data_IF_275631539906
#
_entry.id   IF_275631539906
#
_cell.length_a   1.000
_cell.length_b   1.000
_cell.length_c   1.000
_cell.angle_alpha   90.00
_cell.angle_beta   90.00
_cell.angle_gamma   90.00
#
_symmetry.space_group_name_H-M   'P 1'
#
loop_
_entity.id
_entity.type
_entity.pdbx_description
1 polymer ?
#
# COMPACT_ATOMS: atom_id res chain seq x y z
N UNK A 1 12.85 -1.19 6.31
CA UNK A 1 11.30 -0.46 6.31
C UNK A 1 11.74 0.56 4.84
N UNK A 2 10.13 0.70 4.52
CA UNK A 2 10.21 2.09 3.03
C UNK A 2 10.73 3.55 4.17
N UNK A 3 11.24 3.96 3.18
CA UNK A 3 11.16 5.79 3.16
C UNK A 3 9.73 6.52 3.39
N UNK A 4 9.38 7.87 3.89
CA UNK A 4 8.67 8.42 3.94
C UNK A 4 7.90 8.27 2.33
N UNK A 5 9.12 8.80 1.58
CA UNK A 5 9.13 8.98 -0.11
C UNK A 5 8.66 8.05 -0.77
N UNK A 6 9.11 6.53 -0.13
CA UNK A 6 8.49 5.30 -0.73
C UNK A 6 6.80 5.48 0.11
N UNK A 7 6.71 5.39 0.84
CA UNK A 7 4.90 5.36 1.37
C UNK A 7 4.24 6.29 0.42
N UNK A 8 4.46 7.59 0.27
CA UNK A 8 3.80 8.60 -0.35
C UNK A 8 4.00 8.05 -1.76
N UNK A 9 4.76 7.69 -2.43
CA UNK A 9 4.45 7.27 -3.69
C UNK A 9 3.93 5.61 -4.13
N UNK A 10 4.06 5.07 -2.93
CA UNK A 10 3.03 3.87 -3.02
C UNK A 10 1.17 4.18 -3.41
N UNK A 11 0.93 4.96 -2.44
CA UNK A 11 -0.19 5.65 -2.21
C UNK A 11 -0.15 6.15 -3.36
N UNK A 12 0.58 7.09 -3.72
CA UNK A 12 0.12 8.35 -5.19
C UNK A 12 -0.13 6.60 -6.48
N UNK A 13 0.41 5.86 -6.38
CA UNK A 13 0.54 4.63 -7.23
C UNK A 13 -1.12 4.18 -7.33
N UNK A 14 -1.59 4.03 -6.06
CA UNK A 14 -2.90 3.11 -5.59
C UNK A 14 -4.15 4.43 -6.25
N UNK A 15 -3.55 5.28 -5.50
CA UNK A 15 -5.21 6.48 -5.93
C UNK A 15 -4.83 6.52 -7.44
N UNK A 16 -4.17 6.78 -8.07
CA UNK A 16 -4.22 6.85 -9.25
C UNK A 16 -4.83 6.03 -10.73
N UNK A 17 -4.33 4.32 -9.94
CA UNK A 17 -4.75 2.95 -10.82
C UNK A 17 -6.36 3.00 -9.88
N UNK A 18 -6.87 3.27 -8.92
CA UNK A 18 -7.67 2.80 -8.46
C UNK A 18 -8.87 3.96 -7.77
N UNK A 19 -8.06 5.07 -7.68
CA UNK A 19 -9.21 6.53 -6.93
C UNK A 19 -9.07 6.50 -5.76
N UNK A 20 -9.17 7.46 -5.26
CA UNK A 20 -9.29 8.11 -3.50
C UNK A 20 -10.64 7.67 -2.96
N UNK A 21 -11.99 6.77 -3.23
CA UNK A 21 -12.70 6.45 -2.47
C UNK A 21 -12.88 4.91 -2.02
N UNK A 22 -11.61 4.25 -1.45
CA UNK A 22 -11.15 2.99 -1.32
C UNK A 22 -11.99 2.87 -0.07
N UNK A 23 -12.13 2.08 0.43
CA UNK A 23 -12.53 1.15 1.92
C UNK A 23 -11.07 1.01 2.63
N UNK A 24 -11.44 0.31 3.63
CA UNK A 24 -9.70 -0.19 4.61
C UNK A 24 -9.32 -1.46 3.47
N UNK A 25 -10.60 -2.21 3.26
CA UNK A 25 -10.17 -3.70 3.00
C UNK A 25 -10.10 -3.70 1.83
N UNK A 26 -10.70 -2.88 0.37
CA UNK A 26 -10.46 -2.42 -0.68
C UNK A 26 -8.95 -2.27 -0.79
N UNK A 27 -8.34 -0.92 -0.02
CA UNK A 27 -7.15 -0.17 -0.21
C UNK A 27 -5.99 -1.60 0.39
N UNK A 28 -6.56 -2.51 1.42
CA UNK A 28 -5.31 -3.34 1.40
C UNK A 28 -5.60 -4.52 0.34
N UNK A 29 -6.49 -4.90 0.01
CA UNK A 29 -6.80 -5.79 -1.39
C UNK A 29 -5.74 -5.24 -2.74
N UNK A 30 -5.75 -4.00 -3.20
CA UNK A 30 -5.05 -3.14 -3.95
C UNK A 30 -3.57 -2.98 -3.76
N UNK A 31 -2.98 -2.67 -2.57
CA UNK A 31 -1.62 -2.65 -2.11
C UNK A 31 -1.00 -4.10 -2.10
N UNK A 32 -2.14 -5.62 -1.73
CA UNK A 32 -1.25 -6.63 -2.07
C UNK A 32 -0.95 -7.08 -3.31
N UNK A 33 -1.80 -6.64 -4.28
CA UNK A 33 -1.88 -6.95 -5.43
C UNK A 33 -0.73 -5.99 -5.85
N UNK A 34 -0.39 -4.40 -5.47
CA UNK A 34 0.68 -3.98 -5.87
C UNK A 34 1.97 -4.58 -5.37
N UNK A 35 2.03 -4.96 -4.51
CA UNK A 35 3.18 -5.67 -3.79
C UNK A 35 3.58 -6.82 -4.56
N UNK A 36 2.77 -7.56 -5.36
CA UNK A 36 2.93 -8.80 -6.27
C UNK A 36 3.92 -8.74 -7.28
N UNK A 37 3.72 -7.05 -7.78
CA UNK A 37 4.31 -6.49 -9.10
C UNK A 37 5.62 -5.81 -8.92
N UNK A 38 5.78 -5.79 -7.38
CA UNK A 38 7.15 -4.94 -6.78
C UNK A 38 8.04 -5.90 -6.41
N UNK A 39 9.67 -5.97 -7.41
CA UNK A 39 10.48 -6.54 -6.94
C UNK A 39 10.98 -6.84 -5.68
N UNK A 40 11.32 -7.44 -4.24
CA UNK A 40 11.46 -7.44 -3.11
C UNK A 40 10.56 -7.24 -2.15
N UNK A 41 9.35 -7.39 -3.00
CA UNK A 41 8.06 -7.38 -1.50
C UNK A 41 7.31 -9.03 -2.27
N UNK A 42 8.14 -9.89 -3.11
CA UNK A 42 7.01 -11.06 -3.44
C UNK A 42 7.27 -12.11 -1.82
N UNK A 43 8.45 -11.86 -0.94
CA UNK A 43 8.75 -12.58 -0.17
C UNK A 43 8.41 -12.00 1.42
N UNK A 44 7.46 -10.78 1.05
CA UNK A 44 6.84 -10.48 2.82
C UNK A 44 6.45 -11.60 2.98
N UNK A 45 6.36 -11.83 4.33
CA UNK A 45 4.88 -12.55 5.36
C UNK A 45 4.05 -11.53 5.49
N UNK A 46 2.71 -12.25 5.88
CA UNK A 46 1.48 -11.98 5.87
C UNK A 46 1.62 -10.89 6.96
N UNK A 47 2.71 -10.89 8.24
CA UNK A 47 2.37 -9.85 9.32
C UNK A 47 3.26 -8.81 8.58
N UNK A 48 4.35 -8.43 7.99
CA UNK A 48 5.42 -7.41 7.48
C UNK A 48 4.77 -6.64 6.06
N UNK A 49 3.74 -7.22 5.79
CA UNK A 49 2.54 -6.94 4.83
C UNK A 49 1.49 -6.15 5.47
N UNK A 50 1.01 -6.94 5.97
CA UNK A 50 -0.01 -6.25 7.17
C UNK A 50 0.44 -4.69 7.58
N UNK A 51 1.62 -4.60 7.88
CA UNK A 51 2.23 -3.60 8.90
C UNK A 51 2.89 -2.33 8.17
N UNK A 52 3.24 -2.89 6.47
CA UNK A 52 3.27 -2.14 5.86
C UNK A 52 1.67 -1.16 5.20
N UNK A 53 0.45 -2.20 4.87
CA UNK A 53 -0.34 -1.40 4.57
C UNK A 53 -1.42 -0.66 5.83
N UNK A 54 -0.70 -1.44 7.11
CA UNK A 54 -1.89 -0.42 7.99
C UNK A 54 -1.17 1.04 7.92
N UNK A 55 0.45 1.42 8.15
CA UNK A 55 0.93 2.49 7.51
C UNK A 55 0.90 3.29 6.41
N UNK A 56 0.40 2.88 5.11
CA UNK A 56 0.29 2.96 4.06
C UNK A 56 -1.58 3.76 4.17
N UNK A 57 -2.59 3.08 4.54
CA UNK A 57 -3.99 3.28 5.06
C UNK A 57 -3.88 4.30 5.64
N UNK A 58 -3.25 4.92 6.92
CA UNK A 58 -3.38 6.00 7.59
C UNK A 58 -2.45 7.36 6.98
N UNK A 59 -1.62 7.20 5.57
CA UNK A 59 -1.41 8.15 4.50
C UNK A 59 -2.41 8.37 3.35
N UNK A 60 -2.95 7.25 3.31
CA UNK A 60 -4.51 7.31 2.31
C UNK A 60 -5.54 7.64 2.99
N UNK A 61 -5.98 7.26 3.77
CA UNK A 61 -7.00 8.56 4.72
C UNK A 61 -7.21 9.69 4.77
N UNK A 62 -5.52 10.32 5.20
CA UNK A 62 -5.36 11.87 5.73
C UNK A 62 -5.32 12.46 4.45
N UNK A 63 -5.42 11.96 3.23
CA UNK A 63 -4.88 12.36 1.83
C UNK A 63 -6.08 12.61 1.21
#
# INVERSE_FOLDING_TARGET
>A
MLTPDQEASLVEIITDEYGDDLNQSEFAECCLQLFEDIAGFESLNDSDAQLIIDKLWRLYERH
#
